data_IF_763211494014
#
_entry.id   IF_763211494014
#
_cell.length_a   1.000
_cell.length_b   1.000
_cell.length_c   1.000
_cell.angle_alpha   90.00
_cell.angle_beta   90.00
_cell.angle_gamma   90.00
#
_symmetry.space_group_name_H-M   'P 1'
#
loop_
_entity.id
_entity.type
_entity.pdbx_description
1 polymer ?
#
# COMPACT_ATOMS: atom_id res chain seq x y z
N UNK A 1 -8.65 -19.70 30.24
CA UNK A 1 -7.34 -19.10 30.64
C UNK A 1 -6.27 -19.55 29.52
N UNK A 2 -6.78 -18.64 28.38
CA UNK A 2 -5.72 -18.95 27.11
C UNK A 2 -4.86 -18.51 27.69
N UNK A 3 -3.94 -19.08 27.03
CA UNK A 3 -2.50 -18.78 27.22
C UNK A 3 -2.05 -17.26 26.36
N UNK A 4 -1.52 -16.13 27.32
CA UNK A 4 -1.48 -14.81 26.61
C UNK A 4 -0.01 -14.97 26.15
N UNK A 5 -0.47 -15.18 24.83
CA UNK A 5 0.77 -14.83 24.51
C UNK A 5 1.92 -13.82 24.57
N UNK A 6 3.30 -13.63 24.65
CA UNK A 6 4.00 -12.76 25.28
C UNK A 6 4.24 -11.12 24.26
N UNK A 7 3.84 -12.05 23.20
CA UNK A 7 4.28 -11.14 21.76
C UNK A 7 2.81 -11.31 21.17
N UNK A 8 2.22 -10.29 20.68
CA UNK A 8 1.46 -9.49 19.43
C UNK A 8 1.98 -9.00 18.48
N UNK A 9 1.79 -9.82 17.16
CA UNK A 9 2.58 -9.24 15.80
C UNK A 9 1.38 -9.72 14.85
N UNK A 10 1.05 -8.29 14.29
CA UNK A 10 0.35 -7.61 13.58
C UNK A 10 1.11 -7.16 11.85
N UNK A 11 0.74 -8.30 10.77
CA UNK A 11 1.40 -8.07 9.55
C UNK A 11 0.44 -7.48 9.06
N UNK A 12 1.29 -6.31 7.64
CA UNK A 12 0.49 -5.14 7.48
C UNK A 12 0.61 -5.72 5.64
N UNK A 13 -0.31 -5.85 5.18
CA UNK A 13 -0.37 -6.05 3.67
C UNK A 13 0.19 -4.30 2.58
N UNK A 14 1.24 -4.74 2.57
CA UNK A 14 1.40 -3.41 1.79
C UNK A 14 1.06 -3.37 0.30
N UNK A 15 2.23 -2.92 -1.21
CA UNK A 15 1.70 -3.26 -2.40
C UNK A 15 1.21 -4.63 -2.87
N UNK A 16 1.70 -5.37 -2.42
CA UNK A 16 1.47 -7.11 -2.60
C UNK A 16 -0.13 -7.21 -2.57
N UNK A 17 -0.90 -6.53 -3.45
CA UNK A 17 -2.53 -6.82 -2.94
C UNK A 17 -2.83 -6.94 -4.24
N UNK A 18 -3.93 -8.16 -4.63
CA UNK A 18 -4.81 -8.29 -5.64
C UNK A 18 -5.11 -7.13 -6.59
N UNK A 19 -5.66 -6.22 -5.93
CA UNK A 19 -6.23 -4.75 -6.45
C UNK A 19 -4.77 -4.19 -7.30
N UNK A 20 -3.31 -3.86 -6.60
CA UNK A 20 -2.48 -3.49 -7.48
C UNK A 20 -1.81 -4.75 -8.39
N UNK A 21 -2.16 -5.59 -8.71
CA UNK A 21 -1.71 -6.84 -9.49
C UNK A 21 -2.57 -6.90 -10.71
N UNK A 22 -3.76 -6.93 -10.63
CA UNK A 22 -4.86 -5.95 -11.29
C UNK A 22 -4.62 -4.63 -12.22
N UNK A 23 -4.61 -3.96 -11.47
CA UNK A 23 -4.12 -2.31 -12.68
C UNK A 23 -2.95 -2.39 -13.10
N UNK A 24 -1.89 -3.00 -12.60
CA UNK A 24 -0.71 -3.33 -13.17
C UNK A 24 -0.86 -4.34 -14.35
N UNK A 25 -1.10 -5.03 -14.37
CA UNK A 25 -1.77 -5.91 -15.57
C UNK A 25 -2.81 -5.33 -17.15
N UNK A 26 -3.54 -4.56 -16.07
CA UNK A 26 -4.42 -3.52 -16.85
C UNK A 26 -3.58 -2.48 -18.36
N UNK A 27 -2.88 -2.15 -17.08
CA UNK A 27 -2.15 -0.50 -17.48
C UNK A 27 -0.91 -1.25 -17.98
N UNK A 28 -0.23 -2.22 -17.81
CA UNK A 28 0.57 -2.77 -18.66
C UNK A 28 0.06 -3.59 -20.15
N UNK A 29 -1.24 -3.85 -20.49
CA UNK A 29 -1.77 -4.14 -21.82
C UNK A 29 -2.05 -3.37 -22.26
N UNK A 30 -2.39 -2.22 -21.52
CA UNK A 30 -2.94 -0.74 -22.60
C UNK A 30 -1.53 -0.17 -23.22
N UNK A 31 -0.63 0.04 -21.87
CA UNK A 31 0.83 0.61 -22.19
C UNK A 31 0.99 0.09 -23.62
N UNK A 32 1.50 -1.19 -23.41
CA UNK A 32 2.11 -2.30 -24.75
C UNK A 32 0.94 -1.83 -25.84
N UNK A 33 0.06 -2.08 -25.49
CA UNK A 33 -1.12 -1.96 -26.82
C UNK A 33 -0.50 -0.92 -27.62
N UNK A 34 -0.52 0.56 -26.96
CA UNK A 34 -0.65 1.69 -27.64
C UNK A 34 0.73 1.77 -28.10
N UNK A 35 1.95 1.54 -27.46
CA UNK A 35 2.95 1.33 -27.61
C UNK A 35 3.66 1.09 -29.17
N UNK A 36 3.01 -0.63 -28.89
CA UNK A 36 3.08 -1.24 -30.42
C UNK A 36 2.61 -0.71 -32.02
N UNK A 37 1.36 -0.49 -31.42
CA UNK A 37 0.33 0.07 -32.30
C UNK A 37 1.15 1.69 -32.73
N UNK A 38 1.56 2.26 -31.64
CA UNK A 38 2.57 3.79 -32.31
C UNK A 38 3.34 3.37 -32.90
N UNK A 39 4.04 2.60 -32.82
CA UNK A 39 5.36 1.84 -33.68
C UNK A 39 5.28 1.10 -34.86
N UNK A 40 4.03 0.85 -35.12
CA UNK A 40 3.90 -0.34 -36.38
C UNK A 40 3.56 1.28 -37.76
N UNK A 41 2.56 1.97 -37.08
CA UNK A 41 2.02 3.68 -37.84
C UNK A 41 3.86 3.85 -38.65
N UNK A 42 4.63 4.05 -37.34
CA UNK A 42 5.65 4.77 -37.75
C UNK A 42 6.76 3.64 -38.83
N UNK A 43 7.21 2.50 -38.62
CA UNK A 43 7.85 1.91 -38.89
C UNK A 43 7.18 1.00 -40.01
N UNK A 44 5.94 1.02 -40.50
CA UNK A 44 4.90 0.30 -41.40
C UNK A 44 5.39 -1.59 -41.19
N UNK A 45 5.12 -1.79 -40.36
CA UNK A 45 5.47 -3.24 -39.64
C UNK A 45 4.35 -3.17 -38.60
N UNK A 46 3.34 -4.58 -39.17
CA UNK A 46 2.53 -4.88 -38.21
C UNK A 46 2.97 -5.73 -36.96
N UNK A 47 2.77 -4.61 -35.65
CA UNK A 47 3.61 -5.62 -34.43
C UNK A 47 2.55 -5.80 -33.50
N UNK A 48 1.40 -5.44 -33.89
CA UNK A 48 -0.02 -5.82 -32.89
C UNK A 48 -0.71 -6.89 -33.28
N UNK A 49 -1.10 -7.93 -32.26
CA UNK A 49 -1.40 -9.01 -32.41
C UNK A 49 -3.08 -9.13 -33.39
N UNK A 50 -3.37 -8.55 -32.64
CA UNK A 50 -5.36 -8.53 -33.14
C UNK A 50 -5.51 -7.16 -33.85
N UNK A 51 -4.90 -6.59 -34.56
CA UNK A 51 -5.30 -5.38 -35.69
C UNK A 51 -4.29 -4.82 -36.28
N UNK A 52 -4.17 -4.34 -37.16
CA UNK A 52 -3.11 -3.73 -38.51
C UNK A 52 -3.22 -1.78 -38.13
N UNK A 53 -2.11 -1.68 -37.27
CA UNK A 53 -2.25 -0.17 -37.39
C UNK A 53 -1.27 0.27 -38.45
N UNK A 54 -0.77 -0.77 -39.94
CA UNK A 54 0.57 -0.06 -40.55
C UNK A 54 -0.25 1.17 -41.00
N UNK A 55 -1.67 0.94 -41.58
CA UNK A 55 -2.63 1.53 -42.39
C UNK A 55 -2.73 2.83 -41.90
N UNK A 56 -2.48 3.51 -40.51
CA UNK A 56 -2.87 4.64 -39.57
C UNK A 56 -1.47 5.52 -40.05
N UNK A 57 -2.28 6.91 -40.05
CA UNK A 57 -1.22 7.91 -40.46
C UNK A 57 -0.42 8.28 -39.09
N UNK A 58 0.70 8.16 -39.36
CA UNK A 58 1.55 8.39 -37.90
C UNK A 58 0.96 9.87 -37.40
N UNK A 59 0.78 11.03 -37.76
CA UNK A 59 0.82 12.01 -37.66
C UNK A 59 -0.71 12.79 -37.82
N UNK A 60 -1.75 12.98 -36.95
CA UNK A 60 -1.95 13.04 -35.66
C UNK A 60 -1.33 11.53 -34.54
N UNK A 61 -2.44 10.31 -35.31
CA UNK A 61 -2.85 9.48 -34.49
C UNK A 61 -1.48 8.56 -34.05
N UNK A 62 -0.80 7.77 -34.58
CA UNK A 62 -0.08 7.05 -34.49
C UNK A 62 1.27 7.80 -32.81
N UNK A 63 1.27 9.44 -33.60
CA UNK A 63 2.45 9.84 -32.39
C UNK A 63 1.65 9.98 -31.26
N UNK A 64 -0.03 10.41 -31.44
CA UNK A 64 -0.44 10.29 -29.97
C UNK A 64 -0.76 9.00 -29.00
N UNK A 65 -0.96 7.82 -29.94
CA UNK A 65 -0.64 6.26 -29.54
C UNK A 65 0.58 5.78 -28.80
N UNK A 66 1.67 6.80 -29.30
CA UNK A 66 3.27 5.94 -29.30
C UNK A 66 3.49 6.81 -27.79
N UNK A 67 3.04 7.97 -27.78
CA UNK A 67 3.02 9.13 -26.81
C UNK A 67 2.19 8.58 -25.43
N UNK A 68 1.21 8.03 -25.58
CA UNK A 68 0.11 7.16 -24.62
C UNK A 68 0.63 5.71 -24.19
N UNK A 69 1.25 5.22 -25.25
CA UNK A 69 1.69 3.88 -25.07
C UNK A 69 3.08 4.18 -23.60
N UNK A 70 3.97 5.03 -24.24
CA UNK A 70 5.15 5.19 -23.87
C UNK A 70 4.61 5.82 -22.09
N UNK A 71 3.76 6.79 -21.83
CA UNK A 71 3.21 7.11 -20.49
C UNK A 71 2.65 6.10 -19.98
N UNK A 72 2.26 5.21 -20.29
CA UNK A 72 1.18 4.00 -19.83
C UNK A 72 2.09 2.98 -19.19
N UNK A 73 3.14 2.65 -20.09
CA UNK A 73 4.79 1.42 -19.87
C UNK A 73 5.14 2.10 -18.59
N UNK A 74 5.38 3.60 -18.79
CA UNK A 74 6.27 4.03 -17.75
C UNK A 74 5.53 3.68 -15.99
N UNK A 75 3.93 4.06 -16.11
CA UNK A 75 3.54 3.87 -15.59
C UNK A 75 2.98 2.34 -14.63
N UNK A 76 3.00 1.36 -15.69
CA UNK A 76 2.81 -0.02 -15.33
C UNK A 76 4.21 -0.31 -14.72
N UNK A 77 5.49 -0.01 -15.27
CA UNK A 77 6.67 -0.29 -14.49
C UNK A 77 6.85 -0.07 -13.03
N UNK A 78 6.43 1.62 -12.63
CA UNK A 78 6.16 1.86 -11.74
C UNK A 78 5.03 1.09 -10.34
N UNK A 79 4.21 0.67 -11.28
CA UNK A 79 3.01 0.14 -10.54
C UNK A 79 3.98 -1.62 -10.25
N UNK A 80 4.38 -2.20 -11.14
CA UNK A 80 5.41 -2.85 -10.98
C UNK A 80 6.20 -3.27 -9.81
N UNK A 81 7.16 -2.59 -9.92
CA UNK A 81 8.28 -1.87 -9.11
C UNK A 81 8.07 -1.54 -7.68
N UNK A 82 6.54 -0.62 -7.51
CA UNK A 82 5.90 -0.42 -6.29
C UNK A 82 5.11 -2.47 -5.57
N UNK A 83 4.88 -2.88 -6.32
CA UNK A 83 4.65 -3.97 -6.15
C UNK A 83 5.57 -5.23 -5.87
N UNK A 84 6.66 -5.21 -6.54
CA UNK A 84 7.81 -5.50 -6.28
C UNK A 84 8.30 -5.56 -5.17
N UNK A 85 9.01 -4.56 -5.05
CA UNK A 85 9.28 -3.97 -3.15
C UNK A 85 8.83 -3.80 -2.68
N UNK A 86 7.20 -4.44 -2.32
CA UNK A 86 5.92 -4.48 -1.35
C UNK A 86 5.57 -2.86 -0.56
N UNK A 87 6.02 -2.21 -1.72
CA UNK A 87 6.23 -0.36 -0.85
C UNK A 87 4.67 -0.37 0.53
N UNK A 88 4.65 -0.15 1.52
CA UNK A 88 3.67 0.05 2.48
C UNK A 88 3.87 -1.26 3.29
N UNK A 89 4.16 -2.34 2.93
CA UNK A 89 4.01 -3.64 3.58
C UNK A 89 4.74 -3.17 4.83
N UNK A 90 4.54 -4.43 5.85
CA UNK A 90 5.55 -4.43 7.00
C UNK A 90 4.85 -5.38 8.19
N UNK A 91 5.25 -4.70 9.46
CA UNK A 91 4.08 -5.14 10.49
C UNK A 91 4.19 -4.56 11.95
N UNK A 92 3.20 -4.58 12.61
CA UNK A 92 3.52 -4.12 14.21
C UNK A 92 4.30 -5.29 15.01
N UNK A 93 4.98 -5.30 16.15
CA UNK A 93 5.44 -6.39 17.28
C UNK A 93 5.26 -5.68 18.02
N UNK A 94 4.43 -6.36 19.05
CA UNK A 94 4.20 -5.74 20.70
C UNK A 94 4.74 -6.65 21.44
N UNK A 95 6.13 -6.87 22.02
CA UNK A 95 6.67 -7.97 22.86
C UNK A 95 7.00 -7.63 24.73
N UNK A 96 6.03 -8.20 25.30
CA UNK A 96 5.79 -7.99 26.96
C UNK A 96 7.24 -8.49 26.77
N UNK A 97 7.75 -9.74 26.84
CA UNK A 97 9.37 -9.98 27.34
C UNK A 97 10.04 -9.06 27.14
N UNK A 98 10.21 -8.31 26.32
CA UNK A 98 11.31 -7.45 26.08
C UNK A 98 10.75 -6.36 26.51
N UNK A 99 9.84 -5.96 26.94
CA UNK A 99 9.05 -4.69 26.98
C UNK A 99 9.03 -3.78 25.72
N UNK A 100 9.41 -3.91 24.46
CA UNK A 100 9.11 -3.16 23.32
C UNK A 100 7.84 -3.20 22.48
N UNK A 101 7.63 -1.90 21.62
CA UNK A 101 6.54 -2.02 20.42
C UNK A 101 7.65 -1.55 19.51
N UNK A 102 7.56 -2.45 17.77
CA UNK A 102 8.34 -2.37 16.81
C UNK A 102 7.18 -2.52 15.95
N UNK A 103 7.42 -0.97 15.23
CA UNK A 103 6.24 -0.85 14.15
C UNK A 103 7.61 -1.04 13.03
N UNK A 104 7.61 -1.83 11.92
CA UNK A 104 8.29 -1.46 10.75
C UNK A 104 7.34 -1.72 9.45
N UNK A 105 7.67 -1.23 8.23
CA UNK A 105 7.62 -0.71 7.07
C UNK A 105 8.57 -0.52 5.60
N UNK A 106 7.90 -0.93 4.75
CA UNK A 106 8.32 -0.97 3.78
C UNK A 106 8.42 0.25 2.97
N UNK A 107 9.69 1.38 2.83
CA UNK A 107 9.75 2.35 1.81
C UNK A 107 10.16 1.88 0.74
N UNK A 108 9.74 2.97 -0.44
CA UNK A 108 10.41 3.15 -1.52
C UNK A 108 12.22 2.83 -1.67
N UNK A 109 12.38 2.39 -2.25
CA UNK A 109 14.12 1.45 -2.66
C UNK A 109 14.78 2.92 -2.52
N UNK A 110 16.23 2.27 -1.63
CA UNK A 110 17.10 4.04 -1.40
C UNK A 110 17.41 3.58 0.07
N UNK A 111 18.45 4.92 0.56
CA UNK A 111 18.65 4.46 2.39
C UNK A 111 18.15 4.18 3.29
N UNK A 112 16.62 4.54 2.97
CA UNK A 112 15.59 4.75 4.04
C UNK A 112 14.53 4.18 3.86
N UNK A 113 14.86 2.88 2.95
CA UNK A 113 13.72 1.89 3.02
C UNK A 113 13.02 1.22 3.90
N UNK A 114 13.80 0.97 4.94
CA UNK A 114 13.26 0.33 6.01
C UNK A 114 13.02 1.29 6.73
N UNK A 115 11.76 1.80 6.98
CA UNK A 115 10.71 2.94 8.28
C UNK A 115 10.52 1.98 9.43
N UNK A 116 11.78 1.82 10.65
CA UNK A 116 11.60 1.17 11.59
C UNK A 116 10.86 2.47 13.04
N UNK A 117 10.31 1.78 13.91
CA UNK A 117 10.35 2.82 15.05
C UNK A 117 10.02 1.80 16.04
N UNK A 118 10.67 1.95 16.96
CA UNK A 118 10.58 1.71 18.17
C UNK A 118 10.44 2.29 19.69
N UNK A 119 9.50 1.90 20.44
CA UNK A 119 9.54 2.26 21.84
C UNK A 119 9.27 1.47 22.79
N UNK A 120 9.33 1.82 23.91
CA UNK A 120 8.89 0.93 25.26
C UNK A 120 7.31 0.63 25.40
N UNK A 121 6.89 -0.16 25.85
CA UNK A 121 5.27 -0.17 26.21
C UNK A 121 4.89 0.52 27.55
N UNK A 122 5.56 1.17 27.88
CA UNK A 122 5.54 1.92 29.21
C UNK A 122 5.25 3.44 28.83
N UNK A 123 5.79 3.35 27.96
CA UNK A 123 5.64 4.80 26.92
C UNK A 123 4.21 4.68 26.34
N UNK A 124 3.72 4.35 25.53
CA UNK A 124 2.09 3.95 25.24
C UNK A 124 0.82 4.13 25.94
N UNK A 125 0.21 4.71 25.89
CA UNK A 125 -0.58 5.82 27.01
C UNK A 125 -1.89 5.08 26.55
N UNK A 126 -2.31 5.37 24.81
CA UNK A 126 -3.70 4.55 24.48
C UNK A 126 -3.39 4.47 23.02
N UNK A 127 -4.46 3.17 22.41
CA UNK A 127 -4.66 3.02 21.12
C UNK A 127 -5.83 3.87 21.04
N UNK A 128 -5.62 4.82 19.72
CA UNK A 128 -6.92 5.99 19.33
C UNK A 128 -7.19 5.28 18.32
N UNK A 129 -8.87 5.01 18.02
CA UNK A 129 -9.45 4.69 16.88
C UNK A 129 -9.65 5.81 16.15
N UNK A 130 -9.72 6.34 14.80
CA UNK A 130 -10.46 7.11 13.95
C UNK A 130 -10.93 6.96 13.34
N UNK A 131 -12.35 7.35 13.50
CA UNK A 131 -13.32 7.12 12.57
C UNK A 131 -13.72 8.28 12.20
N UNK A 132 -13.71 8.44 10.97
CA UNK A 132 -14.33 9.48 9.92
C UNK A 132 -15.60 8.81 8.82
N UNK A 133 -16.79 8.92 9.15
CA UNK A 133 -17.54 9.04 8.22
C UNK A 133 -18.13 9.97 6.81
N UNK A 134 -19.02 9.66 5.90
CA UNK A 134 -18.94 10.43 4.96
C UNK A 134 -18.35 9.91 3.17
N UNK A 135 -18.07 11.63 2.79
CA UNK A 135 -17.29 11.27 0.69
C UNK A 135 -16.03 10.54 1.36
N UNK A 136 -15.41 10.73 2.07
CA UNK A 136 -14.21 9.94 2.26
C UNK A 136 -13.63 9.54 3.76
N UNK A 137 -14.26 8.22 4.06
CA UNK A 137 -14.60 7.17 4.93
C UNK A 137 -13.02 7.44 5.35
N UNK A 138 -12.43 7.52 6.87
CA UNK A 138 -11.25 7.07 7.14
C UNK A 138 -11.44 6.46 8.75
N UNK A 139 -10.87 4.92 8.53
CA UNK A 139 -10.52 4.13 9.99
C UNK A 139 -9.56 3.56 9.93
N UNK A 140 -9.05 4.04 11.04
CA UNK A 140 -7.53 4.19 11.00
C UNK A 140 -7.12 3.86 12.58
N UNK A 141 -6.22 3.18 13.19
CA UNK A 141 -5.71 2.77 14.44
C UNK A 141 -4.49 3.58 14.62
N UNK A 142 -4.15 4.32 15.74
CA UNK A 142 -2.99 5.13 16.07
C UNK A 142 -2.76 4.53 17.27
N UNK A 143 -0.73 4.78 17.41
CA UNK A 143 -0.63 3.88 18.73
C UNK A 143 0.04 5.71 19.65
N UNK A 144 -0.69 5.91 20.61
CA UNK A 144 -0.19 6.82 21.26
C UNK A 144 0.90 6.94 21.93
N UNK A 145 2.04 7.45 21.86
CA UNK A 145 3.25 7.32 22.80
C UNK A 145 3.64 8.53 23.58
N UNK A 146 3.89 8.29 24.71
CA UNK A 146 4.21 9.80 25.93
C UNK A 146 5.50 10.56 24.72
N UNK A 147 4.94 12.27 25.04
CA UNK A 147 5.87 13.19 24.25
C UNK A 147 5.79 13.02 22.87
N UNK A 148 5.14 12.02 22.38
CA UNK A 148 5.48 11.83 20.65
C UNK A 148 4.20 12.16 19.61
N UNK A 149 4.37 12.07 18.46
CA UNK A 149 3.05 12.17 17.88
C UNK A 149 2.46 10.67 17.72
N UNK A 150 1.27 10.86 17.28
CA UNK A 150 0.28 9.43 17.38
C UNK A 150 1.27 8.53 16.06
N UNK A 151 1.24 7.38 16.51
CA UNK A 151 1.32 6.41 15.19
C UNK A 151 0.72 5.52 14.78
N UNK A 152 0.26 6.06 12.96
CA UNK A 152 -0.60 5.16 12.56
C UNK A 152 -0.25 3.64 12.28
N UNK A 153 -0.91 2.86 13.07
CA UNK A 153 -0.74 1.16 12.90
C UNK A 153 -1.56 0.57 11.79
N UNK A 154 -2.39 1.25 11.23
CA UNK A 154 -2.99 0.51 10.16
C UNK A 154 -2.48 0.87 8.81
N UNK A 155 -3.30 0.50 8.29
CA UNK A 155 -2.92 0.68 5.98
C UNK A 155 -3.34 1.74 6.01
N UNK A 156 -2.40 2.35 4.70
CA UNK A 156 -2.50 3.51 4.02
C UNK A 156 -3.54 2.63 2.78
N UNK A 157 -5.03 2.87 2.75
CA UNK A 157 -6.34 2.47 1.82
C UNK A 157 -7.15 2.43 1.91
N UNK A 158 -8.04 1.28 1.72
CA UNK A 158 -9.27 1.19 2.12
C UNK A 158 -9.64 0.89 3.31
N UNK A 159 -10.50 1.78 4.20
CA UNK A 159 -10.90 1.34 5.45
C UNK A 159 -11.20 0.36 6.01
N UNK A 160 -11.00 -0.09 6.72
CA UNK A 160 -11.29 -1.74 7.49
C UNK A 160 -12.61 -1.26 7.68
N UNK A 161 -12.95 -2.54 7.83
CA UNK A 161 -14.48 -2.82 8.41
C UNK A 161 -14.87 -2.41 9.91
N UNK A 162 -15.61 -1.78 10.39
CA UNK A 162 -15.83 -0.82 11.52
C UNK A 162 -15.50 -1.86 12.66
N UNK A 163 -16.66 -3.10 12.44
CA UNK A 163 -16.07 -4.12 13.31
C UNK A 163 -14.62 -5.13 13.46
N UNK A 164 -14.03 -5.02 12.34
CA UNK A 164 -12.37 -5.33 12.70
C UNK A 164 -11.63 -4.38 12.72
N UNK A 165 -11.82 -3.10 12.73
CA UNK A 165 -11.19 -1.80 13.70
C UNK A 165 -11.35 -1.96 15.10
N UNK A 166 -12.71 -2.28 15.72
CA UNK A 166 -13.06 -2.39 16.52
C UNK A 166 -12.32 -3.39 17.82
N UNK A 167 -12.03 -5.08 16.63
CA UNK A 167 -11.66 -5.64 17.51
C UNK A 167 -10.41 -5.48 17.49
N UNK A 168 -9.63 -5.15 16.52
CA UNK A 168 -7.96 -4.68 16.79
C UNK A 168 -7.80 -4.12 17.41
N UNK A 169 -8.63 -2.80 17.74
CA UNK A 169 -8.09 -2.04 18.97
C UNK A 169 -8.55 -2.65 19.90
N UNK A 170 -9.62 -3.13 20.04
CA UNK A 170 -9.28 -3.62 21.44
C UNK A 170 -8.65 -4.60 21.83
N UNK A 171 -8.42 -5.77 21.42
CA UNK A 171 -7.37 -6.50 21.28
C UNK A 171 -5.81 -5.96 21.56
N UNK A 172 -5.57 -4.95 21.09
CA UNK A 172 -4.60 -4.27 21.25
C UNK A 172 -4.11 -3.44 22.38
N UNK A 173 -5.16 -3.16 22.71
CA UNK A 173 -5.45 -1.95 24.44
C UNK A 173 -5.42 -2.98 25.50
N UNK A 174 -6.19 -4.26 25.21
CA UNK A 174 -6.22 -5.27 26.27
C UNK A 174 -4.93 -6.03 26.28
N UNK A 175 -4.47 -5.87 25.59
CA UNK A 175 -3.41 -7.13 25.14
C UNK A 175 -1.93 -6.13 25.97
N UNK A 176 -2.04 -4.31 25.99
CA UNK A 176 -0.74 -3.62 26.10
C UNK A 176 -1.26 -3.04 27.86
N UNK A 177 -2.98 -3.00 28.11
CA UNK A 177 -3.52 -2.90 29.35
C UNK A 177 -3.00 -1.20 29.75
N UNK A 178 -3.48 -0.60 28.49
CA UNK A 178 -3.64 0.43 28.15
C UNK A 178 -5.47 0.72 27.65
N UNK A 179 -6.29 2.05 27.77
CA UNK A 179 -6.95 2.65 27.48
C UNK A 179 -7.36 2.62 25.50
N UNK A 180 -8.63 2.13 25.35
CA UNK A 180 -8.82 2.38 23.92
C UNK A 180 -9.73 4.01 24.08
N UNK A 181 -9.13 4.29 22.86
CA UNK A 181 -9.66 6.09 22.89
C UNK A 181 -10.40 6.48 21.01
N UNK A 182 -11.57 6.96 21.30
CA UNK A 182 -11.78 7.28 19.98
C UNK A 182 -12.64 6.97 19.32
N UNK A 183 -13.51 6.19 20.33
CA UNK A 183 -15.00 5.36 20.13
C UNK A 183 -15.99 6.76 19.89
#
# INVERSE_FOLDING_TARGET
MTKDSLVLRQEILGARRFSNYWWSTIVSIGGIGFLLAGLSSYLKVNLVLVSDPTELQFIPQGAALLFYGVAGTLLALYLWLTVLWDVGGGYNEFNKETGMAKIFRWGFPGKNRRIEFECKLDEVQSVRAQIREGLNPERCLYLRVKQRREIPLTRVGQPLPLSELENQGAELARFLGVPLEGL
#
